data_IF_552890594403
#
_entry.id   IF_552890594403
#
_cell.length_a   1.000
_cell.length_b   1.000
_cell.length_c   1.000
_cell.angle_alpha   90.00
_cell.angle_beta   90.00
_cell.angle_gamma   90.00
#
_symmetry.space_group_name_H-M   'P 1'
#
loop_
_entity.id
_entity.type
_entity.pdbx_description
1 polymer ?
#
# COMPACT_ATOMS: atom_id res chain seq x y z
N UNK A 1 15.88 9.32 -0.52
CA UNK A 1 15.13 9.45 0.22
C UNK A 1 14.29 8.14 0.67
N UNK A 2 14.10 7.50 2.02
CA UNK A 2 13.29 6.73 2.43
C UNK A 2 12.41 7.03 3.31
N UNK A 3 11.10 6.63 2.42
CA UNK A 3 9.98 6.47 2.98
C UNK A 3 9.40 5.39 3.57
N UNK A 4 8.56 5.25 4.93
CA UNK A 4 7.53 4.85 5.45
C UNK A 4 6.04 4.75 5.35
N UNK A 5 4.83 3.70 5.05
CA UNK A 5 3.70 4.22 5.92
C UNK A 5 3.20 3.12 6.45
N UNK A 6 2.34 4.03 7.42
CA UNK A 6 1.94 3.26 8.93
C UNK A 6 0.05 3.01 8.34
N UNK A 7 -0.17 2.24 8.43
CA UNK A 7 -1.75 1.67 8.61
C UNK A 7 -1.94 1.00 9.82
N UNK A 8 -2.66 1.62 10.33
CA UNK A 8 -3.97 1.20 11.20
C UNK A 8 -5.36 1.04 11.12
N UNK A 9 -6.01 -0.09 11.72
CA UNK A 9 -7.69 0.00 12.10
C UNK A 9 -7.54 1.34 13.35
N UNK A 10 -7.06 1.02 14.12
CA UNK A 10 -6.97 2.34 15.42
C UNK A 10 -6.75 3.75 15.08
N UNK A 11 -7.67 4.49 14.84
CA UNK A 11 -7.16 6.25 14.83
C UNK A 11 -6.44 6.85 15.69
N UNK A 12 -6.56 5.99 17.44
CA UNK A 12 -6.18 6.66 18.21
C UNK A 12 -4.44 6.55 18.30
N UNK A 13 -3.93 5.25 17.98
CA UNK A 13 -2.89 5.01 17.60
C UNK A 13 -1.70 5.45 16.34
N UNK A 14 -2.75 5.26 15.02
CA UNK A 14 -2.01 6.00 14.59
C UNK A 14 -2.12 7.52 14.62
N UNK A 15 -2.77 8.33 15.56
CA UNK A 15 -2.09 9.55 15.60
C UNK A 15 -1.25 9.51 16.53
N UNK A 16 -1.10 9.08 17.56
CA UNK A 16 0.05 9.01 18.49
C UNK A 16 1.37 8.70 17.72
N UNK A 17 1.32 8.14 16.63
CA UNK A 17 2.65 7.95 15.77
C UNK A 17 2.71 8.98 15.02
N UNK A 18 1.98 9.61 14.28
CA UNK A 18 2.15 11.04 13.80
C UNK A 18 2.52 12.16 14.45
N UNK A 19 1.67 12.07 15.80
CA UNK A 19 2.69 13.03 16.99
C UNK A 19 3.74 12.70 16.99
N UNK A 20 4.87 11.70 17.75
CA UNK A 20 5.54 11.08 17.60
C UNK A 20 6.53 11.80 16.09
N UNK A 21 6.47 11.16 15.12
CA UNK A 21 7.11 11.48 13.55
C UNK A 21 7.28 12.93 14.23
N UNK A 22 6.37 13.66 13.94
CA UNK A 22 6.08 15.74 14.05
C UNK A 22 7.24 15.63 15.19
N UNK A 23 7.09 15.40 16.04
CA UNK A 23 8.65 15.88 17.30
C UNK A 23 9.45 15.35 16.89
N UNK A 24 9.53 14.15 15.90
CA UNK A 24 11.46 14.01 15.74
C UNK A 24 11.59 14.90 14.30
N UNK A 25 10.64 15.50 14.13
CA UNK A 25 11.21 16.64 13.28
C UNK A 25 11.04 15.37 11.55
N UNK A 26 10.63 14.47 11.37
CA UNK A 26 10.05 13.93 10.54
C UNK A 26 8.64 14.19 9.86
N UNK A 27 8.81 14.32 8.15
CA UNK A 27 7.51 15.08 7.52
C UNK A 27 6.70 13.79 7.44
N UNK A 28 5.28 13.91 7.87
CA UNK A 28 4.36 12.91 8.27
C UNK A 28 2.72 13.53 7.15
N UNK A 29 2.11 12.77 6.17
CA UNK A 29 0.68 13.35 5.44
C UNK A 29 0.34 12.03 5.76
N UNK A 30 -0.90 12.12 5.78
CA UNK A 30 -2.17 11.48 6.01
C UNK A 30 -2.62 11.20 4.40
N UNK A 31 -3.01 10.30 3.90
CA UNK A 31 -2.99 10.07 2.39
C UNK A 31 -4.58 10.78 2.10
N UNK A 32 -4.95 10.99 1.31
CA UNK A 32 -6.80 11.48 0.61
C UNK A 32 -6.93 10.06 0.31
N UNK A 33 -8.16 9.35 0.16
CA UNK A 33 -8.51 8.57 -0.47
C UNK A 33 -7.88 7.67 -2.11
N UNK A 34 -8.31 8.84 -3.16
CA UNK A 34 -7.15 8.98 -4.21
C UNK A 34 -6.45 8.49 -3.90
N UNK A 35 -5.33 9.31 -2.99
CA UNK A 35 -3.81 9.00 -2.90
C UNK A 35 -3.66 7.59 -2.56
N UNK A 36 -4.42 6.84 -1.93
CA UNK A 36 -4.20 5.47 -1.03
C UNK A 36 -4.23 4.75 -2.33
N UNK A 37 -5.64 4.90 -3.15
CA UNK A 37 -5.97 4.06 -4.09
C UNK A 37 -4.85 3.82 -5.04
N UNK A 38 -4.47 5.31 -5.65
CA UNK A 38 -3.32 5.80 -6.72
C UNK A 38 -1.81 3.95 -5.92
N UNK A 39 -1.35 4.75 -5.14
CA UNK A 39 -0.77 3.58 -4.30
C UNK A 39 -0.82 2.68 -4.57
N UNK A 40 -2.03 1.94 -4.09
CA UNK A 40 -2.45 0.32 -4.21
C UNK A 40 -2.03 0.47 -6.05
N UNK A 41 -2.64 0.72 -6.52
CA UNK A 41 -2.73 0.56 -8.27
C UNK A 41 -0.72 0.15 -8.54
N UNK A 42 0.01 1.28 -7.77
CA UNK A 42 1.04 1.52 -8.66
C UNK A 42 1.79 0.44 -7.86
N UNK A 43 1.69 -0.21 -6.70
CA UNK A 43 2.17 -1.88 -6.26
C UNK A 43 1.59 -3.00 -6.93
N UNK A 44 0.59 -3.21 -7.41
CA UNK A 44 -0.64 -3.98 -8.17
C UNK A 44 0.65 -4.44 -9.96
N UNK A 45 0.75 -2.88 -10.11
CA UNK A 45 1.45 -2.89 -11.65
C UNK A 45 2.83 -3.30 -10.98
N UNK A 46 3.63 -2.85 -10.21
CA UNK A 46 4.71 -3.42 -10.20
C UNK A 46 4.73 -4.96 -9.90
N UNK A 47 3.99 -5.43 -9.07
CA UNK A 47 4.01 -6.66 -8.82
C UNK A 47 3.40 -7.26 -10.05
N UNK A 48 2.58 -7.05 -11.12
CA UNK A 48 2.60 -7.14 -12.62
C UNK A 48 3.69 -7.40 -13.09
N UNK A 49 4.74 -6.77 -13.14
CA UNK A 49 5.87 -6.47 -14.02
C UNK A 49 6.75 -8.03 -13.41
N UNK A 50 6.44 -8.22 -12.53
CA UNK A 50 7.60 -9.66 -11.65
C UNK A 50 7.31 -10.92 -13.14
N UNK A 51 6.29 -10.96 -13.70
CA UNK A 51 6.33 -11.90 -14.77
C UNK A 51 5.42 -13.01 -14.49
N UNK A 52 5.18 -13.01 -13.39
CA UNK A 52 4.41 -14.52 -12.99
C UNK A 52 3.15 -14.42 -13.22
N UNK A 53 2.31 -14.51 -14.63
CA UNK A 53 1.79 -15.24 -15.40
C UNK A 53 1.30 -16.06 -14.93
N UNK A 54 -0.62 -16.65 -14.85
CA UNK A 54 -1.16 -17.51 -14.57
C UNK A 54 -1.11 -18.06 -16.00
N UNK A 55 -1.04 -19.78 -15.85
CA UNK A 55 -1.12 -19.66 -17.22
C UNK A 55 -3.11 -20.28 -17.51
N UNK A 56 -3.31 -19.32 -18.81
CA UNK A 56 -4.26 -19.45 -19.04
C UNK A 56 -5.39 -20.39 -19.09
N UNK A 57 -4.50 -20.93 -20.03
CA UNK A 57 -5.17 -22.28 -20.51
C UNK A 57 -5.68 -23.17 -19.18
N UNK A 58 -4.35 -23.51 -18.07
CA UNK A 58 -4.77 -24.35 -17.05
C UNK A 58 -5.85 -23.48 -16.60
N UNK A 59 -5.91 -22.18 -16.03
CA UNK A 59 -6.69 -21.47 -15.16
C UNK A 59 -7.99 -21.89 -15.49
N UNK A 60 -8.44 -21.63 -16.92
CA UNK A 60 -9.82 -21.88 -17.57
C UNK A 60 -10.09 -23.86 -17.58
N UNK A 61 -9.20 -24.68 -17.30
CA UNK A 61 -9.56 -26.02 -17.20
C UNK A 61 -9.70 -25.71 -15.82
N UNK A 62 -9.21 -25.56 -14.70
CA UNK A 62 -9.52 -25.45 -13.48
C UNK A 62 -10.74 -24.70 -12.69
N UNK A 63 -11.64 -24.38 -13.55
CA UNK A 63 -12.96 -23.63 -13.44
C UNK A 63 -14.08 -24.26 -13.79
N UNK A 64 -13.96 -25.97 -14.23
CA UNK A 64 -14.58 -27.09 -14.43
C UNK A 64 -15.35 -28.02 -13.64
#
# INVERSE_FOLDING_TARGET
MKSAIFTSESDKDLKLLLELAKKLGIKTKVLSKEEYEDLGLKLAMDKGKIGEFVDTEKFLKSLK
#
